data_IF_536590659189
#
_entry.id   IF_536590659189
#
_cell.length_a   1.000
_cell.length_b   1.000
_cell.length_c   1.000
_cell.angle_alpha   90.00
_cell.angle_beta   90.00
_cell.angle_gamma   90.00
#
_symmetry.space_group_name_H-M   'P 1'
#
loop_
_entity.id
_entity.type
_entity.pdbx_description
1 polymer ?
2 polymer ?
3 polymer ?
4 non-polymer ?
5 non-polymer ?
6 non-polymer ?
7 water ?
#
loop_
_entity_poly.entity_id
_entity_poly.type
_entity_poly.pdbx_seq_one_letter_code
_entity_poly.pdbx_strand_id
2 'polydeoxyribonucleotide' '(DC)(DC)(DA)(DT)(DG)(5CM)(DG)(DC)(DT)(DG)(DA)(DC)' ?
3 'polydeoxyribonucleotide' '(DG)(DT)(DC)(DA)(DG)(DC)(DG)(DC)(DA)(DT)(DG)(DG)' ?
#
# COMPACT_ATOMS: atom_id res chain seq x y z
C UNK A 1 -33.65 14.87 10.00
N UNK A 2 -32.60 15.10 9.21
CA UNK A 2 -32.65 14.62 7.79
C UNK A 2 -33.35 13.26 7.62
N UNK A 3 -34.23 13.17 6.60
CA UNK A 3 -34.82 11.90 6.24
C UNK A 3 -33.69 10.95 5.75
N UNK A 4 -33.92 9.64 5.84
CA UNK A 4 -32.90 8.65 5.44
C UNK A 4 -32.50 8.80 3.97
N UNK A 5 -33.40 9.32 3.14
CA UNK A 5 -33.15 9.43 1.71
C UNK A 5 -32.75 10.86 1.29
N UNK A 6 -32.16 11.62 2.20
CA UNK A 6 -31.64 12.95 1.86
C UNK A 6 -30.36 12.82 1.00
N UNK A 7 -30.32 13.53 -0.13
CA UNK A 7 -29.09 13.65 -0.94
C UNK A 7 -28.46 14.96 -0.54
N UNK A 8 -27.14 14.93 -0.47
CA UNK A 8 -26.36 16.12 -0.25
C UNK A 8 -25.81 16.26 1.17
N UNK A 9 -25.12 17.35 1.44
CA UNK A 9 -24.49 17.48 2.77
C UNK A 9 -25.48 17.45 3.93
N UNK A 10 -25.02 16.99 5.09
CA UNK A 10 -25.86 17.06 6.30
C UNK A 10 -25.62 18.44 6.96
N UNK A 11 -26.69 19.23 7.18
CA UNK A 11 -26.47 20.53 7.83
C UNK A 11 -25.77 20.41 9.21
N UNK A 12 -24.75 21.26 9.41
CA UNK A 12 -23.99 21.34 10.65
C UNK A 12 -22.87 20.33 10.73
N UNK A 13 -22.67 19.55 9.64
CA UNK A 13 -21.53 18.59 9.61
C UNK A 13 -20.55 19.02 8.50
N UNK A 14 -19.51 19.80 8.85
CA UNK A 14 -18.61 20.28 7.82
C UNK A 14 -17.63 19.19 7.33
N UNK A 15 -17.15 19.38 6.11
CA UNK A 15 -16.03 18.65 5.62
C UNK A 15 -14.90 18.74 6.65
N UNK A 16 -14.33 17.54 6.90
CA UNK A 16 -13.20 17.41 7.83
C UNK A 16 -13.67 16.86 9.19
N UNK A 17 -14.99 16.73 9.41
CA UNK A 17 -15.48 16.15 10.65
C UNK A 17 -14.99 14.70 10.78
N UNK A 18 -14.66 14.28 12.01
CA UNK A 18 -14.03 12.94 12.24
C UNK A 18 -14.70 12.23 13.41
N UNK A 19 -14.86 10.91 13.24
CA UNK A 19 -15.49 10.09 14.29
C UNK A 19 -14.70 8.79 14.39
N UNK A 20 -14.53 8.32 15.62
CA UNK A 20 -13.72 7.14 15.81
C UNK A 20 -14.36 5.84 15.26
N UNK A 21 -15.67 5.69 15.42
CA UNK A 21 -16.39 4.47 15.02
C UNK A 21 -17.46 4.73 14.00
N UNK A 22 -17.67 3.70 13.17
CA UNK A 22 -18.75 3.80 12.15
C UNK A 22 -20.12 4.11 12.77
N UNK A 23 -20.44 3.55 13.96
CA UNK A 23 -21.77 3.82 14.48
C UNK A 23 -21.98 5.34 14.77
N UNK A 24 -20.90 6.07 15.09
CA UNK A 24 -20.97 7.52 15.27
C UNK A 24 -21.25 8.23 13.95
N UNK A 25 -20.61 7.77 12.88
CA UNK A 25 -20.84 8.33 11.57
C UNK A 25 -22.33 8.12 11.23
N UNK A 26 -22.87 6.95 11.61
CA UNK A 26 -24.28 6.66 11.34
C UNK A 26 -25.19 7.65 12.10
N UNK A 27 -24.89 7.82 13.39
CA UNK A 27 -25.69 8.76 14.21
C UNK A 27 -25.70 10.18 13.71
N UNK A 28 -24.60 10.60 13.08
CA UNK A 28 -24.52 11.94 12.52
C UNK A 28 -25.43 12.13 11.29
N UNK A 29 -25.82 11.04 10.67
CA UNK A 29 -26.61 11.08 9.42
C UNK A 29 -25.73 11.07 8.18
N UNK A 30 -24.40 11.24 8.34
CA UNK A 30 -23.57 11.35 7.14
C UNK A 30 -23.50 9.98 6.41
N UNK A 31 -23.46 8.84 7.13
CA UNK A 31 -23.45 7.55 6.45
C UNK A 31 -24.25 6.58 7.34
N UNK A 32 -25.52 6.39 7.04
CA UNK A 32 -26.37 5.69 8.03
C UNK A 32 -26.17 4.18 8.24
N UNK A 33 -25.72 3.42 7.20
CA UNK A 33 -25.34 2.01 7.54
C UNK A 33 -24.10 1.99 8.42
N UNK A 34 -24.07 1.10 9.37
CA UNK A 34 -22.87 1.04 10.22
C UNK A 34 -21.86 0.00 9.77
N UNK A 35 -22.25 -0.86 8.80
CA UNK A 35 -21.32 -1.85 8.20
C UNK A 35 -21.10 -1.56 6.71
N UNK A 36 -22.20 -1.49 5.97
CA UNK A 36 -22.12 -1.43 4.54
C UNK A 36 -21.32 -0.26 4.03
N UNK A 37 -20.62 -0.46 2.90
CA UNK A 37 -19.90 0.67 2.25
C UNK A 37 -20.80 1.70 1.60
N UNK A 38 -21.92 1.25 1.01
CA UNK A 38 -22.80 2.17 0.28
C UNK A 38 -24.11 2.28 1.03
N UNK A 39 -24.66 3.49 1.14
CA UNK A 39 -26.08 3.62 1.52
C UNK A 39 -26.88 3.99 0.28
N UNK A 40 -27.75 3.10 -0.17
CA UNK A 40 -28.53 3.42 -1.36
C UNK A 40 -29.88 2.73 -1.37
N UNK A 41 -30.77 3.24 -2.22
CA UNK A 41 -32.06 2.62 -2.50
C UNK A 41 -32.04 2.35 -3.97
N UNK A 42 -32.31 1.09 -4.32
CA UNK A 42 -32.08 0.61 -5.67
C UNK A 42 -32.91 1.27 -6.77
N UNK A 43 -33.98 1.98 -6.44
CA UNK A 43 -34.72 2.78 -7.46
C UNK A 43 -34.73 4.25 -7.13
N UNK A 44 -33.72 4.72 -6.38
CA UNK A 44 -33.61 6.13 -6.07
C UNK A 44 -32.18 6.61 -6.32
N UNK A 45 -31.21 6.01 -5.63
CA UNK A 45 -29.82 6.48 -5.75
C UNK A 45 -29.06 6.17 -4.47
N UNK A 46 -27.77 6.51 -4.48
CA UNK A 46 -26.93 6.29 -3.28
C UNK A 46 -26.68 7.63 -2.61
N UNK A 47 -26.78 7.68 -1.30
CA UNK A 47 -26.67 8.92 -0.55
C UNK A 47 -25.24 9.14 -0.03
N UNK A 48 -24.51 8.03 0.16
CA UNK A 48 -23.19 8.14 0.78
C UNK A 48 -22.42 6.86 0.58
N UNK A 49 -21.09 6.97 0.75
CA UNK A 49 -20.25 5.75 0.70
C UNK A 49 -19.03 5.94 1.59
N UNK A 50 -18.43 4.81 1.96
CA UNK A 50 -17.22 4.80 2.76
C UNK A 50 -16.08 4.07 2.01
N UNK A 51 -14.89 4.72 1.98
CA UNK A 51 -13.67 4.04 1.45
C UNK A 51 -12.93 3.53 2.70
N UNK A 52 -12.89 2.20 2.86
CA UNK A 52 -12.21 1.61 4.03
C UNK A 52 -11.27 0.47 3.66
N UNK A 53 -10.77 0.47 2.41
CA UNK A 53 -9.78 -0.56 2.05
C UNK A 53 -10.38 -1.97 1.97
N UNK A 54 -11.71 -2.08 1.86
CA UNK A 54 -12.31 -3.40 2.05
C UNK A 54 -12.46 -4.24 0.80
N UNK A 55 -12.26 -3.60 -0.36
CA UNK A 55 -12.33 -4.24 -1.67
C UNK A 55 -11.05 -4.00 -2.42
N UNK A 56 -10.43 -5.09 -2.89
CA UNK A 56 -9.10 -4.97 -3.49
C UNK A 56 -9.06 -4.18 -4.80
N UNK A 57 -10.21 -4.00 -5.44
CA UNK A 57 -10.27 -3.20 -6.68
C UNK A 57 -10.49 -1.68 -6.45
N UNK A 58 -10.59 -1.20 -5.19
CA UNK A 58 -10.73 0.27 -4.90
C UNK A 58 -9.37 0.91 -5.23
N UNK A 59 -9.43 2.10 -5.83
CA UNK A 59 -8.22 2.89 -6.09
C UNK A 59 -8.53 4.33 -5.70
N UNK A 60 -7.83 4.85 -4.69
CA UNK A 60 -8.17 6.16 -4.20
C UNK A 60 -7.14 7.23 -4.58
N UNK A 61 -7.54 8.18 -5.42
CA UNK A 61 -6.69 9.26 -5.87
C UNK A 61 -7.11 10.59 -5.30
N UNK A 62 -7.88 10.59 -4.21
CA UNK A 62 -8.17 11.86 -3.54
C UNK A 62 -9.29 12.62 -4.20
N UNK A 63 -8.92 13.53 -5.11
CA UNK A 63 -10.00 14.25 -5.82
C UNK A 63 -10.78 13.42 -6.78
N UNK A 64 -10.29 12.22 -7.11
CA UNK A 64 -11.13 11.26 -7.84
C UNK A 64 -10.75 9.89 -7.33
N UNK A 65 -11.64 8.93 -7.47
CA UNK A 65 -11.35 7.58 -7.02
C UNK A 65 -12.21 6.59 -7.79
N UNK A 66 -11.75 5.35 -7.86
CA UNK A 66 -12.52 4.27 -8.51
C UNK A 66 -12.98 3.33 -7.42
N UNK A 67 -14.30 3.34 -7.16
CA UNK A 67 -14.88 2.54 -6.08
C UNK A 67 -15.42 1.25 -6.61
N UNK A 68 -15.43 0.20 -5.81
CA UNK A 68 -15.98 -1.12 -6.25
C UNK A 68 -17.38 -1.31 -5.69
N UNK A 69 -18.25 -1.91 -6.48
CA UNK A 69 -19.55 -2.33 -5.98
C UNK A 69 -19.36 -3.29 -4.77
N UNK A 70 -20.44 -3.62 -4.11
CA UNK A 70 -20.40 -4.65 -3.09
C UNK A 70 -20.95 -5.98 -3.60
N UNK A 71 -20.75 -7.02 -2.81
CA UNK A 71 -21.23 -8.36 -3.16
C UNK A 71 -20.24 -9.15 -4.00
N UNK A 72 -20.73 -10.23 -4.63
CA UNK A 72 -19.80 -11.18 -5.26
C UNK A 72 -19.09 -12.04 -4.21
N UNK A 73 -19.71 -12.19 -3.04
CA UNK A 73 -19.08 -12.79 -1.84
C UNK A 73 -20.03 -13.75 -1.18
N UNK A 74 -19.44 -14.77 -0.56
CA UNK A 74 -20.23 -15.76 0.16
C UNK A 74 -20.15 -15.42 1.64
N UNK A 75 -21.25 -14.87 2.18
CA UNK A 75 -21.31 -14.49 3.57
C UNK A 75 -21.98 -15.51 4.47
N UNK A 76 -22.04 -16.76 3.99
CA UNK A 76 -22.56 -17.87 4.79
C UNK A 76 -21.82 -17.98 6.09
N UNK A 77 -22.50 -18.46 7.12
CA UNK A 77 -21.82 -18.50 8.42
C UNK A 77 -21.88 -17.16 9.16
N UNK A 78 -22.84 -16.31 8.77
CA UNK A 78 -23.11 -15.04 9.43
C UNK A 78 -21.84 -14.16 9.40
N UNK A 79 -21.29 -14.02 8.21
CA UNK A 79 -20.14 -13.15 7.95
C UNK A 79 -20.63 -11.78 7.50
N UNK A 80 -19.71 -10.82 7.60
CA UNK A 80 -19.93 -9.51 7.01
C UNK A 80 -19.05 -9.23 5.81
N UNK A 81 -17.84 -9.82 5.79
CA UNK A 81 -16.93 -9.64 4.67
C UNK A 81 -16.29 -10.99 4.31
N UNK A 82 -15.75 -11.09 3.08
CA UNK A 82 -15.08 -12.30 2.60
C UNK A 82 -14.37 -11.92 1.32
N UNK A 83 -13.61 -12.82 0.70
CA UNK A 83 -13.03 -12.49 -0.59
C UNK A 83 -14.06 -12.72 -1.71
N UNK A 84 -13.71 -12.33 -2.95
CA UNK A 84 -14.66 -12.50 -4.07
C UNK A 84 -14.77 -13.96 -4.43
N UNK A 85 -15.98 -14.42 -4.64
CA UNK A 85 -16.18 -15.80 -5.07
C UNK A 85 -17.25 -15.97 -6.17
N UNK A 86 -17.80 -14.86 -6.63
CA UNK A 86 -18.79 -14.89 -7.69
C UNK A 86 -18.86 -13.48 -8.31
N UNK A 87 -19.46 -13.39 -9.49
CA UNK A 87 -19.57 -12.10 -10.17
C UNK A 87 -20.50 -11.16 -9.40
N UNK A 88 -20.12 -9.87 -9.38
CA UNK A 88 -21.09 -8.91 -8.82
C UNK A 88 -22.23 -8.63 -9.80
N UNK A 89 -23.28 -8.00 -9.28
CA UNK A 89 -24.51 -7.76 -10.05
C UNK A 89 -24.89 -6.28 -9.87
N UNK A 90 -25.58 -5.75 -10.90
CA UNK A 90 -26.01 -4.37 -10.89
C UNK A 90 -27.40 -4.36 -10.20
N UNK A 91 -27.41 -4.65 -8.90
CA UNK A 91 -28.61 -4.76 -8.08
C UNK A 91 -28.36 -4.03 -6.78
N UNK A 92 -29.41 -3.76 -6.00
CA UNK A 92 -29.28 -3.29 -4.60
C UNK A 92 -28.41 -2.06 -4.58
N UNK A 93 -27.36 -2.05 -3.76
CA UNK A 93 -26.59 -0.78 -3.59
C UNK A 93 -25.79 -0.45 -4.88
N UNK A 94 -25.40 -1.45 -5.66
CA UNK A 94 -24.66 -1.20 -6.89
C UNK A 94 -25.52 -0.53 -7.91
N UNK A 95 -26.78 -0.97 -8.00
CA UNK A 95 -27.71 -0.27 -8.89
C UNK A 95 -27.97 1.13 -8.36
N UNK A 96 -28.14 1.28 -7.02
CA UNK A 96 -28.36 2.59 -6.44
C UNK A 96 -27.24 3.57 -6.87
N UNK A 97 -25.99 3.17 -6.68
CA UNK A 97 -24.89 4.10 -6.93
C UNK A 97 -24.85 4.43 -8.47
N UNK A 98 -25.13 3.43 -9.33
CA UNK A 98 -25.21 3.69 -10.77
C UNK A 98 -26.27 4.75 -11.11
N UNK A 99 -27.39 4.75 -10.37
CA UNK A 99 -28.47 5.71 -10.69
C UNK A 99 -28.06 7.13 -10.34
N UNK A 100 -27.00 7.37 -9.51
CA UNK A 100 -26.50 8.74 -9.31
C UNK A 100 -25.89 9.34 -10.58
N UNK A 101 -25.38 8.48 -11.46
CA UNK A 101 -24.71 8.96 -12.69
C UNK A 101 -25.80 9.65 -13.54
N UNK A 102 -25.46 10.80 -14.14
CA UNK A 102 -26.44 11.53 -14.99
C UNK A 102 -26.55 10.92 -16.37
N UNK A 103 -27.03 9.68 -16.40
CA UNK A 103 -27.25 8.87 -17.60
C UNK A 103 -28.22 7.75 -17.19
N UNK A 104 -29.13 7.31 -18.07
CA UNK A 104 -29.99 6.20 -17.67
C UNK A 104 -29.23 4.94 -17.28
N UNK A 105 -29.79 4.14 -16.40
CA UNK A 105 -29.15 2.88 -16.00
C UNK A 105 -28.89 1.98 -17.22
N UNK A 106 -27.70 1.38 -17.24
CA UNK A 106 -27.30 0.57 -18.35
C UNK A 106 -26.49 -0.60 -17.83
N UNK A 107 -26.93 -1.81 -18.17
CA UNK A 107 -26.31 -3.06 -17.73
C UNK A 107 -24.88 -3.24 -18.26
N UNK A 108 -24.47 -2.43 -19.22
CA UNK A 108 -23.10 -2.46 -19.73
C UNK A 108 -22.26 -1.26 -19.22
N UNK A 109 -22.82 -0.47 -18.31
CA UNK A 109 -22.10 0.73 -17.86
C UNK A 109 -22.57 1.97 -18.59
N UNK A 110 -22.20 3.12 -18.04
CA UNK A 110 -22.55 4.39 -18.61
C UNK A 110 -21.56 5.45 -18.17
N UNK A 111 -21.59 6.58 -18.87
CA UNK A 111 -20.78 7.75 -18.53
C UNK A 111 -21.61 8.99 -18.75
N UNK A 112 -21.57 9.91 -17.81
CA UNK A 112 -22.27 11.16 -17.95
C UNK A 112 -21.34 12.23 -18.48
N UNK A 113 -21.80 12.96 -19.46
CA UNK A 113 -21.04 14.14 -19.91
C UNK A 113 -21.19 15.29 -18.95
N UNK A 114 -22.42 15.59 -18.54
CA UNK A 114 -22.71 16.64 -17.57
C UNK A 114 -22.73 15.96 -16.21
N UNK A 115 -21.56 15.52 -15.77
CA UNK A 115 -21.51 14.66 -14.59
C UNK A 115 -21.83 15.44 -13.28
N UNK A 116 -21.60 16.76 -13.23
CA UNK A 116 -22.04 17.49 -12.04
C UNK A 116 -23.58 17.51 -11.91
N UNK A 117 -24.31 17.18 -13.01
CA UNK A 117 -25.76 17.16 -12.92
C UNK A 117 -26.27 15.88 -12.29
N UNK A 118 -25.33 15.02 -11.90
CA UNK A 118 -25.70 13.78 -11.20
C UNK A 118 -26.02 14.01 -9.72
N UNK A 119 -26.51 12.96 -9.09
CA UNK A 119 -26.91 13.12 -7.69
C UNK A 119 -25.66 13.09 -6.81
N UNK A 120 -25.60 13.95 -5.78
CA UNK A 120 -24.40 13.97 -4.91
C UNK A 120 -24.29 12.73 -4.04
N UNK A 121 -23.04 12.36 -3.75
CA UNK A 121 -22.73 11.28 -2.83
C UNK A 121 -21.85 11.81 -1.70
N UNK A 122 -22.25 11.67 -0.42
CA UNK A 122 -21.36 12.07 0.69
C UNK A 122 -20.27 11.01 0.86
N UNK A 123 -19.00 11.41 0.86
CA UNK A 123 -17.89 10.41 0.94
C UNK A 123 -17.18 10.54 2.29
N UNK A 124 -17.05 9.36 2.93
CA UNK A 124 -16.27 9.20 4.15
C UNK A 124 -15.06 8.31 3.85
N UNK A 125 -13.88 8.74 4.39
CA UNK A 125 -12.69 7.85 4.32
C UNK A 125 -12.38 7.33 5.72
N UNK A 126 -12.16 6.02 5.79
CA UNK A 126 -11.78 5.33 7.00
C UNK A 126 -10.26 5.11 6.97
N UNK A 127 -9.69 4.92 8.16
CA UNK A 127 -8.25 4.76 8.29
C UNK A 127 -7.68 3.57 7.52
N UNK A 128 -8.48 2.51 7.37
CA UNK A 128 -7.94 1.28 6.73
C UNK A 128 -7.68 1.47 5.25
N UNK A 129 -6.75 0.69 4.75
CA UNK A 129 -6.15 0.84 3.43
C UNK A 129 -4.63 0.77 3.47
N UNK A 130 -3.97 1.45 2.50
CA UNK A 130 -2.51 1.29 2.35
C UNK A 130 -1.85 2.01 3.49
N UNK A 131 -0.65 1.53 3.84
CA UNK A 131 0.12 2.07 4.90
C UNK A 131 0.48 3.49 4.47
N UNK A 132 0.28 4.44 5.38
CA UNK A 132 0.75 5.79 5.17
C UNK A 132 0.10 6.37 3.92
N UNK A 133 -1.20 6.13 3.78
CA UNK A 133 -1.97 6.71 2.68
C UNK A 133 -1.84 8.26 2.64
N UNK A 134 -1.85 8.83 1.43
CA UNK A 134 -1.85 10.29 1.29
C UNK A 134 -3.23 10.82 1.66
N UNK A 135 -4.30 9.96 1.58
CA UNK A 135 -5.69 10.44 1.70
C UNK A 135 -6.40 9.92 2.95
N UNK A 136 -6.19 8.67 3.36
CA UNK A 136 -6.95 8.11 4.47
C UNK A 136 -6.55 8.82 5.77
N UNK A 137 -7.53 9.10 6.67
CA UNK A 137 -7.15 9.64 8.00
C UNK A 137 -6.28 8.65 8.79
N UNK A 138 -5.48 9.20 9.72
CA UNK A 138 -4.62 8.33 10.54
C UNK A 138 -5.44 7.46 11.50
N UNK A 139 -6.64 7.89 11.85
CA UNK A 139 -7.48 7.24 12.83
C UNK A 139 -8.93 7.44 12.38
N UNK A 140 -9.80 6.46 12.64
CA UNK A 140 -11.22 6.71 12.53
C UNK A 140 -11.72 6.94 11.12
N UNK A 141 -12.70 7.82 11.06
CA UNK A 141 -13.48 8.08 9.85
C UNK A 141 -13.56 9.58 9.65
N UNK A 142 -13.46 10.05 8.42
CA UNK A 142 -13.46 11.50 8.15
C UNK A 142 -14.39 11.81 6.96
N UNK A 143 -15.26 12.83 7.14
CA UNK A 143 -16.15 13.23 6.04
C UNK A 143 -15.41 14.19 5.09
N UNK A 144 -15.31 13.80 3.80
CA UNK A 144 -14.44 14.50 2.85
C UNK A 144 -15.23 15.32 1.81
N UNK A 145 -16.55 15.33 1.92
CA UNK A 145 -17.40 16.17 1.07
C UNK A 145 -18.17 15.41 0.01
N UNK A 146 -18.73 16.18 -0.90
CA UNK A 146 -19.59 15.64 -1.93
C UNK A 146 -18.77 15.25 -3.16
N UNK A 147 -19.07 14.05 -3.68
CA UNK A 147 -18.51 13.59 -4.96
C UNK A 147 -19.66 13.20 -5.87
N UNK A 148 -19.37 13.01 -7.15
CA UNK A 148 -20.40 12.67 -8.14
C UNK A 148 -19.90 11.50 -8.98
N UNK A 149 -20.82 10.62 -9.39
CA UNK A 149 -20.45 9.45 -10.22
C UNK A 149 -20.34 9.87 -11.70
N UNK A 150 -19.12 9.83 -12.22
CA UNK A 150 -18.88 10.22 -13.60
C UNK A 150 -19.22 9.06 -14.54
N UNK A 151 -18.86 7.85 -14.16
CA UNK A 151 -19.09 6.69 -15.05
C UNK A 151 -18.96 5.45 -14.20
N UNK A 152 -19.55 4.40 -14.72
CA UNK A 152 -19.45 3.09 -14.04
C UNK A 152 -19.40 2.02 -15.10
N UNK A 153 -18.79 0.91 -14.78
CA UNK A 153 -18.63 -0.15 -15.78
C UNK A 153 -18.28 -1.46 -15.12
N UNK A 154 -18.57 -2.58 -15.80
CA UNK A 154 -18.18 -3.86 -15.23
C UNK A 154 -16.78 -4.26 -15.71
N UNK A 155 -15.99 -4.89 -14.84
CA UNK A 155 -14.64 -5.30 -15.25
C UNK A 155 -14.25 -6.56 -14.51
N UNK A 156 -13.28 -7.29 -15.06
CA UNK A 156 -12.68 -8.42 -14.35
C UNK A 156 -11.82 -7.92 -13.20
N UNK A 157 -12.25 -8.19 -11.97
CA UNK A 157 -11.43 -7.78 -10.80
C UNK A 157 -10.11 -8.54 -10.64
N UNK A 158 -9.31 -8.06 -9.69
CA UNK A 158 -8.06 -8.73 -9.39
C UNK A 158 -8.27 -10.26 -9.15
N UNK A 159 -9.37 -10.61 -8.49
CA UNK A 159 -9.79 -11.98 -8.18
C UNK A 159 -10.20 -12.84 -9.37
N UNK A 160 -10.43 -12.23 -10.52
CA UNK A 160 -10.92 -12.86 -11.75
C UNK A 160 -12.43 -12.90 -11.88
N UNK A 161 -13.15 -12.43 -10.85
CA UNK A 161 -14.60 -12.32 -10.96
C UNK A 161 -14.99 -10.92 -11.39
N UNK A 162 -16.16 -10.77 -12.01
CA UNK A 162 -16.64 -9.47 -12.49
C UNK A 162 -16.89 -8.61 -11.24
N UNK A 163 -16.41 -7.37 -11.28
CA UNK A 163 -16.84 -6.39 -10.29
C UNK A 163 -17.42 -5.18 -10.99
N UNK A 164 -18.33 -4.46 -10.32
CA UNK A 164 -18.77 -3.16 -10.81
C UNK A 164 -17.81 -2.10 -10.29
N UNK A 165 -17.43 -1.19 -11.15
CA UNK A 165 -16.51 -0.09 -10.77
C UNK A 165 -17.11 1.26 -11.08
N UNK A 166 -16.81 2.25 -10.26
CA UNK A 166 -17.43 3.56 -10.37
C UNK A 166 -16.36 4.64 -10.22
N UNK A 167 -16.27 5.54 -11.19
CA UNK A 167 -15.38 6.69 -11.06
C UNK A 167 -16.13 7.83 -10.46
N UNK A 168 -15.66 8.28 -9.31
CA UNK A 168 -16.21 9.44 -8.63
C UNK A 168 -15.23 10.60 -8.69
N UNK A 169 -15.73 11.79 -8.89
CA UNK A 169 -14.93 13.05 -8.87
C UNK A 169 -15.51 14.03 -7.87
N UNK A 170 -14.65 14.72 -7.17
CA UNK A 170 -15.13 15.61 -6.12
C UNK A 170 -15.87 16.86 -6.67
N UNK A 171 -16.93 17.29 -5.98
CA UNK A 171 -17.70 18.47 -6.40
C UNK A 171 -18.13 19.14 -5.10
N UNK A 172 -17.19 19.80 -4.45
CA UNK A 172 -17.42 20.36 -3.10
C UNK A 172 -16.62 21.66 -3.02
N UNK A 173 -17.26 22.69 -2.50
CA UNK A 173 -16.58 24.00 -2.39
C UNK A 173 -15.61 24.08 -1.20
N UNK A 174 -15.67 23.16 -0.25
CA UNK A 174 -14.71 23.26 0.87
C UNK A 174 -13.44 22.48 0.58
N UNK A 175 -12.26 22.96 1.09
CA UNK A 175 -10.99 22.32 0.74
C UNK A 175 -10.95 20.85 1.21
N UNK A 176 -10.20 20.06 0.47
CA UNK A 176 -9.96 18.64 0.81
C UNK A 176 -9.18 18.57 2.14
N UNK A 177 -9.64 17.73 3.11
CA UNK A 177 -9.00 17.79 4.45
C UNK A 177 -7.56 17.36 4.46
N UNK A 178 -7.08 16.66 3.44
CA UNK A 178 -5.70 16.14 3.47
C UNK A 178 -4.69 17.15 2.95
N UNK A 179 -5.16 18.25 2.37
CA UNK A 179 -4.30 19.35 1.80
C UNK A 179 -3.88 20.37 2.85
N UNK A 180 -2.97 21.28 2.47
CA UNK A 180 -2.57 22.34 3.39
C UNK A 180 -3.75 23.21 3.75
N UNK A 181 -4.55 23.60 2.76
CA UNK A 181 -5.69 24.42 3.00
C UNK A 181 -6.69 23.68 3.88
N UNK A 182 -6.87 22.37 3.61
CA UNK A 182 -7.81 21.58 4.38
C UNK A 182 -7.37 21.44 5.82
N UNK A 183 -6.09 21.24 6.04
CA UNK A 183 -5.56 21.10 7.43
C UNK A 183 -5.68 22.44 8.16
N UNK A 184 -5.50 23.56 7.45
CA UNK A 184 -5.71 24.86 8.07
C UNK A 184 -7.15 25.07 8.47
N UNK A 185 -8.08 24.69 7.58
CA UNK A 185 -9.50 24.84 7.86
C UNK A 185 -9.94 23.92 9.05
N UNK A 186 -9.39 22.73 9.09
CA UNK A 186 -9.68 21.82 10.21
C UNK A 186 -9.16 22.42 11.54
N UNK A 187 -7.99 23.04 11.50
CA UNK A 187 -7.44 23.66 12.70
C UNK A 187 -8.29 24.82 13.15
N UNK A 188 -8.71 25.65 12.20
CA UNK A 188 -9.51 26.87 12.54
C UNK A 188 -10.90 26.53 13.06
N UNK A 189 -11.48 25.45 12.46
CA UNK A 189 -12.80 25.02 12.84
C UNK A 189 -12.76 24.18 14.11
N UNK A 190 -11.57 23.84 14.62
CA UNK A 190 -11.46 23.01 15.80
C UNK A 190 -12.04 21.64 15.62
N UNK A 191 -11.86 21.10 14.43
CA UNK A 191 -12.39 19.73 14.22
C UNK A 191 -11.38 18.76 14.77
N UNK A 192 -11.85 17.81 15.57
CA UNK A 192 -10.94 16.82 16.20
C UNK A 192 -11.72 15.48 16.26
N UNK A 193 -11.01 14.38 16.43
CA UNK A 193 -11.67 13.07 16.51
C UNK A 193 -12.75 13.09 17.58
N UNK A 194 -13.95 12.61 17.21
CA UNK A 194 -15.04 12.46 18.19
C UNK A 194 -15.18 11.01 18.64
N UNK A 195 -15.29 10.83 19.96
CA UNK A 195 -15.39 9.48 20.53
C UNK A 195 -16.76 9.32 21.22
N UNK A 196 -17.22 8.08 21.38
CA UNK A 196 -18.50 7.84 22.10
C UNK A 196 -18.41 8.37 23.52
N UNK A 197 -19.58 8.80 24.01
CA UNK A 197 -19.68 9.25 25.42
C UNK A 197 -19.09 8.15 26.29
N UNK A 198 -18.17 8.52 27.18
CA UNK A 198 -17.55 7.56 28.13
C UNK A 198 -16.38 6.74 27.65
N UNK A 199 -16.11 6.77 26.34
CA UNK A 199 -15.07 5.95 25.76
C UNK A 199 -13.67 6.30 26.25
N UNK A 200 -13.30 7.59 26.24
CA UNK A 200 -11.92 7.93 26.64
C UNK A 200 -11.72 7.69 28.13
N UNK A 201 -12.74 7.94 28.92
CA UNK A 201 -12.72 7.55 30.37
C UNK A 201 -12.52 6.03 30.57
N UNK A 202 -13.31 5.21 29.87
CA UNK A 202 -13.17 3.74 29.94
C UNK A 202 -11.77 3.31 29.52
N UNK A 203 -11.21 3.94 28.50
CA UNK A 203 -9.86 3.67 28.05
C UNK A 203 -8.86 4.05 29.12
N UNK A 204 -9.07 5.21 29.75
CA UNK A 204 -8.21 5.70 30.83
C UNK A 204 -8.27 4.77 32.04
N UNK A 205 -9.46 4.30 32.42
CA UNK A 205 -9.60 3.28 33.49
C UNK A 205 -8.89 1.97 33.14
N UNK A 206 -9.07 1.48 31.92
CA UNK A 206 -8.47 0.20 31.50
C UNK A 206 -6.95 0.27 31.42
N UNK A 207 -6.42 1.50 31.35
CA UNK A 207 -4.99 1.73 31.22
C UNK A 207 -4.29 1.91 32.58
N UNK A 208 -5.08 1.94 33.66
CA UNK A 208 -4.53 2.04 35.02
C UNK A 208 -3.72 0.83 35.48
N UNK A 209 -4.03 -0.37 34.98
CA UNK A 209 -3.34 -1.61 35.40
C UNK A 209 -3.13 -2.64 34.29
N UNK A 210 -2.48 -3.74 34.64
CA UNK A 210 -2.23 -4.92 33.78
C UNK A 210 -3.35 -5.28 32.80
N UNK B 1 39.65 -1.51 -6.09
CA UNK B 1 38.36 -2.02 -5.47
C UNK B 1 37.33 -2.29 -6.56
N UNK B 2 36.18 -2.89 -6.24
CA UNK B 2 35.21 -3.22 -7.29
C UNK B 2 34.57 -1.93 -7.81
N UNK B 3 34.28 -1.89 -9.10
CA UNK B 3 33.58 -0.73 -9.67
C UNK B 3 32.14 -0.70 -9.22
N UNK B 4 31.51 0.48 -9.34
CA UNK B 4 30.14 0.62 -8.89
C UNK B 4 29.20 -0.36 -9.65
N UNK B 5 29.57 -0.75 -10.88
CA UNK B 5 28.70 -1.57 -11.69
C UNK B 5 29.14 -3.05 -11.64
N UNK B 6 29.84 -3.41 -10.56
CA UNK B 6 30.21 -4.84 -10.42
C UNK B 6 29.02 -5.73 -10.07
N UNK B 7 28.86 -6.77 -10.89
CA UNK B 7 27.89 -7.85 -10.56
C UNK B 7 28.56 -9.00 -9.83
N UNK B 8 27.91 -9.50 -8.80
CA UNK B 8 28.42 -10.65 -8.03
C UNK B 8 28.95 -10.24 -6.68
N UNK B 9 29.47 -11.23 -5.94
CA UNK B 9 29.95 -10.93 -4.56
C UNK B 9 31.09 -9.93 -4.58
N UNK B 10 31.19 -9.21 -3.48
CA UNK B 10 32.32 -8.30 -3.25
C UNK B 10 33.47 -9.15 -2.65
N UNK B 11 34.64 -9.17 -3.29
CA UNK B 11 35.76 -9.95 -2.70
C UNK B 11 36.03 -9.50 -1.25
N UNK B 12 36.25 -10.51 -0.38
CA UNK B 12 36.56 -10.25 1.01
C UNK B 12 35.34 -10.05 1.88
N UNK B 13 34.13 -10.04 1.30
CA UNK B 13 32.89 -9.88 2.11
C UNK B 13 32.07 -11.19 2.05
N UNK B 14 32.25 -12.08 3.02
CA UNK B 14 31.50 -13.35 2.94
C UNK B 14 30.03 -13.19 3.35
N UNK B 15 29.25 -14.16 2.87
CA UNK B 15 27.90 -14.32 3.38
C UNK B 15 27.95 -14.38 4.94
N UNK B 16 27.02 -13.66 5.59
CA UNK B 16 26.95 -13.60 7.07
C UNK B 16 27.58 -12.36 7.64
N UNK B 17 28.29 -11.58 6.82
CA UNK B 17 28.88 -10.31 7.31
C UNK B 17 27.76 -9.38 7.81
N UNK B 18 28.03 -8.66 8.89
CA UNK B 18 27.02 -7.85 9.57
C UNK B 18 27.53 -6.45 9.80
N UNK B 19 26.67 -5.44 9.55
CA UNK B 19 27.01 -4.04 9.86
C UNK B 19 25.87 -3.33 10.52
N UNK B 20 26.12 -2.44 11.49
CA UNK B 20 25.03 -1.82 12.19
C UNK B 20 24.24 -0.81 11.36
N UNK B 21 24.91 -0.02 10.54
CA UNK B 21 24.26 1.05 9.74
C UNK B 21 24.40 0.89 8.24
N UNK B 22 23.38 1.40 7.52
CA UNK B 22 23.48 1.35 6.04
C UNK B 22 24.72 2.01 5.47
N UNK B 23 25.22 3.10 6.05
CA UNK B 23 26.40 3.70 5.46
C UNK B 23 27.61 2.75 5.51
N UNK B 24 27.67 1.87 6.50
CA UNK B 24 28.76 0.89 6.53
C UNK B 24 28.62 -0.14 5.42
N UNK B 25 27.39 -0.54 5.13
CA UNK B 25 27.16 -1.48 4.04
C UNK B 25 27.62 -0.81 2.72
N UNK B 26 27.37 0.50 2.62
CA UNK B 26 27.80 1.29 1.42
C UNK B 26 29.31 1.29 1.29
N UNK B 27 30.00 1.57 2.42
CA UNK B 27 31.45 1.66 2.39
C UNK B 27 32.08 0.32 2.03
N UNK B 28 31.40 -0.81 2.33
CA UNK B 28 31.92 -2.12 1.97
C UNK B 28 31.85 -2.42 0.48
N UNK B 29 31.01 -1.66 -0.25
CA UNK B 29 30.75 -2.01 -1.64
C UNK B 29 29.57 -2.92 -1.84
N UNK B 30 29.08 -3.57 -0.78
CA UNK B 30 28.01 -4.56 -0.97
C UNK B 30 26.70 -3.90 -1.50
N UNK B 31 26.37 -2.72 -0.95
CA UNK B 31 25.16 -2.05 -1.41
C UNK B 31 25.50 -0.56 -1.35
N UNK B 32 25.84 0.00 -2.51
CA UNK B 32 26.44 1.36 -2.50
C UNK B 32 25.46 2.49 -2.04
N UNK B 33 24.19 2.49 -2.52
CA UNK B 33 23.30 3.55 -2.01
C UNK B 33 23.12 3.45 -0.50
N UNK B 34 23.04 4.58 0.20
CA UNK B 34 22.85 4.49 1.62
C UNK B 34 21.42 4.60 2.06
N UNK B 35 20.53 5.03 1.15
CA UNK B 35 19.10 5.05 1.48
C UNK B 35 18.33 4.07 0.58
N UNK B 36 18.55 4.18 -0.75
CA UNK B 36 17.69 3.40 -1.69
C UNK B 36 17.75 1.93 -1.41
N UNK B 37 16.66 1.24 -1.72
CA UNK B 37 16.65 -0.24 -1.58
C UNK B 37 17.35 -0.96 -2.71
N UNK B 38 17.32 -0.42 -3.94
CA UNK B 38 17.94 -1.10 -5.09
C UNK B 38 19.13 -0.21 -5.52
N UNK B 39 20.22 -0.86 -5.94
CA UNK B 39 21.29 -0.17 -6.68
C UNK B 39 21.24 -0.72 -8.09
N UNK B 40 20.90 0.14 -9.04
CA UNK B 40 20.86 -0.33 -10.45
C UNK B 40 21.08 0.80 -11.43
N UNK B 41 21.46 0.38 -12.61
CA UNK B 41 21.53 1.28 -13.76
C UNK B 41 20.50 0.75 -14.77
N UNK B 42 19.63 1.66 -15.26
CA UNK B 42 18.50 1.25 -16.06
C UNK B 42 18.80 0.70 -17.42
N UNK B 43 20.06 0.76 -17.89
CA UNK B 43 20.48 0.15 -19.16
C UNK B 43 21.47 -1.01 -18.93
N UNK B 44 21.56 -1.48 -17.68
CA UNK B 44 22.59 -2.51 -17.37
C UNK B 44 21.97 -3.60 -16.50
N UNK B 45 21.56 -3.22 -15.29
CA UNK B 45 20.96 -4.21 -14.38
C UNK B 45 21.11 -3.71 -12.95
N UNK B 46 20.61 -4.49 -11.99
CA UNK B 46 20.71 -4.16 -10.54
C UNK B 46 21.81 -4.97 -9.91
N UNK B 47 22.62 -4.32 -9.09
CA UNK B 47 23.80 -4.98 -8.49
C UNK B 47 23.46 -5.53 -7.09
N UNK B 48 22.48 -4.95 -6.42
CA UNK B 48 22.23 -5.29 -5.03
C UNK B 48 20.89 -4.71 -4.58
N UNK B 49 20.34 -5.30 -3.52
CA UNK B 49 19.12 -4.79 -2.92
C UNK B 49 19.08 -5.03 -1.42
N UNK B 50 18.21 -4.31 -0.76
CA UNK B 50 18.06 -4.43 0.68
C UNK B 50 16.60 -4.70 1.04
N UNK B 51 16.35 -5.74 1.84
CA UNK B 51 15.04 -6.02 2.41
C UNK B 51 15.02 -5.36 3.78
N UNK B 52 14.23 -4.30 3.93
CA UNK B 52 14.15 -3.55 5.19
C UNK B 52 12.74 -3.30 5.62
N UNK B 53 11.77 -4.09 5.11
CA UNK B 53 10.36 -3.88 5.54
C UNK B 53 9.74 -2.54 5.13
N UNK B 54 10.34 -1.89 4.14
CA UNK B 54 9.97 -0.53 3.71
C UNK B 54 8.78 -0.44 2.77
N UNK B 55 8.44 -1.55 2.13
CA UNK B 55 7.31 -1.64 1.18
C UNK B 55 6.43 -2.78 1.60
N UNK B 56 5.16 -2.44 1.83
CA UNK B 56 4.23 -3.43 2.39
C UNK B 56 3.96 -4.63 1.48
N UNK B 57 4.26 -4.54 0.18
CA UNK B 57 4.06 -5.69 -0.69
C UNK B 57 5.23 -6.72 -0.69
N UNK B 58 6.33 -6.37 0.02
CA UNK B 58 7.46 -7.29 0.12
C UNK B 58 6.99 -8.56 0.88
N UNK B 59 7.45 -9.74 0.44
CA UNK B 59 7.17 -11.02 1.16
C UNK B 59 8.49 -11.78 1.24
N UNK B 60 8.94 -12.14 2.41
CA UNK B 60 10.26 -12.81 2.57
C UNK B 60 10.09 -14.28 2.96
N UNK B 61 10.56 -15.19 2.10
CA UNK B 61 10.55 -16.60 2.40
C UNK B 61 11.96 -17.19 2.46
N UNK B 62 12.94 -16.33 2.68
CA UNK B 62 14.32 -16.84 3.02
C UNK B 62 15.04 -17.22 1.73
N UNK B 63 14.97 -18.47 1.30
CA UNK B 63 15.68 -18.89 0.08
C UNK B 63 15.01 -18.28 -1.19
N UNK B 64 13.79 -17.81 -1.05
CA UNK B 64 13.15 -17.01 -2.13
C UNK B 64 12.35 -15.92 -1.49
N UNK B 65 12.12 -14.84 -2.26
CA UNK B 65 11.30 -13.74 -1.71
C UNK B 65 10.71 -12.96 -2.86
N UNK B 66 9.65 -12.23 -2.58
CA UNK B 66 9.01 -11.35 -3.59
C UNK B 66 9.26 -9.89 -3.19
N UNK B 67 10.06 -9.21 -3.97
CA UNK B 67 10.51 -7.86 -3.70
C UNK B 67 9.66 -6.88 -4.43
N UNK B 68 9.45 -5.72 -3.87
CA UNK B 68 8.65 -4.69 -4.55
C UNK B 68 9.61 -3.68 -5.23
N UNK B 69 9.23 -3.18 -6.38
CA UNK B 69 9.96 -2.09 -6.98
C UNK B 69 9.85 -0.83 -6.10
N UNK B 70 10.60 0.21 -6.41
CA UNK B 70 10.52 1.48 -5.68
C UNK B 70 9.65 2.50 -6.43
N UNK B 71 9.33 3.58 -5.70
CA UNK B 71 8.60 4.69 -6.27
C UNK B 71 7.11 4.45 -6.13
N UNK B 72 6.34 5.22 -6.91
CA UNK B 72 4.86 5.25 -6.71
C UNK B 72 4.56 6.10 -5.47
N UNK B 73 5.42 7.06 -5.12
CA UNK B 73 5.33 7.79 -3.84
C UNK B 73 5.50 9.27 -4.07
N UNK B 74 4.84 10.07 -3.24
CA UNK B 74 5.02 11.54 -3.28
C UNK B 74 6.01 11.91 -2.18
N UNK B 75 7.23 12.26 -2.60
CA UNK B 75 8.30 12.59 -1.65
C UNK B 75 8.47 14.08 -1.51
N UNK B 76 7.50 14.85 -1.99
CA UNK B 76 7.63 16.29 -1.79
C UNK B 76 7.68 16.69 -0.30
N UNK B 77 8.28 17.85 -0.04
CA UNK B 77 8.61 18.21 1.33
C UNK B 77 9.89 17.56 1.85
N UNK B 78 10.78 17.18 0.91
CA UNK B 78 12.08 16.63 1.27
C UNK B 78 11.97 15.35 2.10
N UNK B 79 11.10 14.44 1.67
CA UNK B 79 10.97 13.10 2.28
C UNK B 79 11.90 12.11 1.60
N UNK B 80 12.11 11.00 2.29
CA UNK B 80 12.80 9.84 1.73
C UNK B 80 11.85 8.65 1.50
N UNK B 81 10.79 8.59 2.32
CA UNK B 81 9.82 7.50 2.19
C UNK B 81 8.43 8.07 2.41
N UNK B 82 7.43 7.34 1.92
CA UNK B 82 6.00 7.72 1.99
C UNK B 82 5.18 6.51 1.65
N UNK B 83 3.86 6.60 1.86
CA UNK B 83 2.96 5.56 1.34
C UNK B 83 2.82 5.62 -0.15
N UNK B 84 2.24 4.56 -0.72
CA UNK B 84 1.96 4.58 -2.17
C UNK B 84 0.86 5.60 -2.52
N UNK B 85 1.09 6.41 -3.55
CA UNK B 85 0.04 7.32 -4.02
C UNK B 85 -0.02 7.43 -5.53
N UNK B 86 0.70 6.56 -6.24
CA UNK B 86 0.60 6.53 -7.70
C UNK B 86 1.12 5.17 -8.14
N UNK B 87 0.87 4.83 -9.38
CA UNK B 87 1.39 3.55 -9.90
C UNK B 87 2.94 3.63 -10.02
N UNK B 88 3.60 2.51 -9.74
CA UNK B 88 5.04 2.37 -10.04
C UNK B 88 5.24 2.23 -11.52
N UNK B 89 6.44 2.50 -11.95
CA UNK B 89 6.79 2.45 -13.38
C UNK B 89 8.01 1.55 -13.58
N UNK B 90 8.16 0.99 -14.81
CA UNK B 90 9.28 0.10 -15.14
C UNK B 90 10.41 1.04 -15.68
N UNK B 91 10.94 1.87 -14.79
CA UNK B 91 11.98 2.84 -15.12
C UNK B 91 13.01 2.81 -14.03
N UNK B 92 14.19 3.41 -14.30
CA UNK B 92 15.22 3.65 -13.25
C UNK B 92 15.51 2.30 -12.54
N UNK B 93 15.47 2.25 -11.20
CA UNK B 93 15.84 0.99 -10.48
C UNK B 93 14.96 -0.20 -10.83
N UNK B 94 13.67 0.05 -11.07
CA UNK B 94 12.74 -1.06 -11.37
C UNK B 94 13.09 -1.67 -12.71
N UNK B 95 13.46 -0.81 -13.67
CA UNK B 95 13.91 -1.29 -14.97
C UNK B 95 15.21 -2.09 -14.80
N UNK B 96 16.14 -1.54 -14.03
CA UNK B 96 17.45 -2.19 -13.79
C UNK B 96 17.17 -3.64 -13.28
N UNK B 97 16.32 -3.77 -12.24
CA UNK B 97 16.17 -5.11 -11.63
C UNK B 97 15.52 -6.07 -12.64
N UNK B 98 14.60 -5.57 -13.46
CA UNK B 98 14.01 -6.41 -14.49
C UNK B 98 15.02 -6.91 -15.50
N UNK B 99 16.03 -6.06 -15.84
CA UNK B 99 17.03 -6.49 -16.82
C UNK B 99 17.85 -7.68 -16.29
N UNK B 100 17.95 -7.86 -14.99
CA UNK B 100 18.68 -9.04 -14.45
C UNK B 100 18.05 -10.35 -14.87
N UNK B 101 16.75 -10.35 -15.09
CA UNK B 101 15.99 -11.57 -15.41
C UNK B 101 16.40 -12.05 -16.78
N UNK B 102 16.67 -13.34 -16.92
CA UNK B 102 17.15 -13.85 -18.22
C UNK B 102 15.97 -14.09 -19.17
N UNK B 103 15.37 -12.97 -19.57
CA UNK B 103 14.27 -12.96 -20.54
C UNK B 103 14.21 -11.50 -21.06
N UNK B 104 13.68 -11.29 -22.31
CA UNK B 104 13.64 -9.92 -22.80
C UNK B 104 12.75 -9.02 -21.94
N UNK B 105 13.18 -7.77 -21.73
CA UNK B 105 12.43 -6.91 -20.83
C UNK B 105 11.05 -6.70 -21.40
N UNK B 106 10.06 -6.69 -20.52
CA UNK B 106 8.65 -6.63 -20.96
C UNK B 106 7.86 -5.93 -19.93
N UNK B 107 7.14 -4.85 -20.33
CA UNK B 107 6.27 -4.07 -19.41
C UNK B 107 5.08 -4.83 -18.89
N UNK B 108 4.80 -5.98 -19.49
CA UNK B 108 3.76 -6.81 -18.93
C UNK B 108 4.30 -7.85 -17.96
N UNK B 109 5.61 -7.84 -17.72
CA UNK B 109 6.26 -8.88 -16.92
C UNK B 109 6.95 -9.91 -17.76
N UNK B 110 7.83 -10.71 -17.17
CA UNK B 110 8.55 -11.75 -17.87
C UNK B 110 8.97 -12.80 -16.86
N UNK B 111 9.29 -13.99 -17.37
CA UNK B 111 9.78 -15.09 -16.55
C UNK B 111 10.91 -15.76 -17.31
N UNK B 112 11.97 -16.09 -16.57
CA UNK B 112 13.10 -16.85 -17.13
C UNK B 112 12.98 -18.34 -16.66
N UNK B 113 12.96 -19.25 -17.62
CA UNK B 113 13.07 -20.70 -17.25
C UNK B 113 14.47 -21.03 -16.75
N UNK B 114 15.47 -20.49 -17.48
CA UNK B 114 16.86 -20.65 -17.06
C UNK B 114 17.31 -19.42 -16.29
N UNK B 115 16.66 -19.22 -15.14
CA UNK B 115 16.90 -17.99 -14.35
C UNK B 115 18.32 -17.92 -13.77
N UNK B 116 18.98 -19.08 -13.62
CA UNK B 116 20.38 -19.03 -13.12
C UNK B 116 21.34 -18.34 -14.11
N UNK B 117 20.94 -18.26 -15.38
CA UNK B 117 21.74 -17.50 -16.37
C UNK B 117 21.62 -15.97 -16.27
N UNK B 118 20.71 -15.52 -15.43
CA UNK B 118 20.49 -14.09 -15.32
C UNK B 118 21.59 -13.44 -14.47
N UNK B 119 21.49 -12.13 -14.32
CA UNK B 119 22.55 -11.40 -13.60
C UNK B 119 22.35 -11.53 -12.09
N UNK B 120 23.46 -11.75 -11.34
CA UNK B 120 23.34 -11.88 -9.85
C UNK B 120 23.00 -10.58 -9.17
N UNK B 121 22.28 -10.71 -8.06
CA UNK B 121 21.96 -9.60 -7.17
C UNK B 121 22.51 -9.88 -5.79
N UNK B 122 23.32 -9.00 -5.21
CA UNK B 122 23.69 -9.15 -3.80
C UNK B 122 22.52 -8.74 -2.91
N UNK B 123 22.18 -9.58 -1.91
CA UNK B 123 21.00 -9.26 -1.06
C UNK B 123 21.42 -9.05 0.37
N UNK B 124 20.97 -7.94 0.90
CA UNK B 124 21.21 -7.62 2.29
C UNK B 124 19.84 -7.62 3.01
N UNK B 125 19.77 -8.24 4.19
CA UNK B 125 18.58 -8.07 5.03
C UNK B 125 18.86 -7.15 6.20
N UNK B 126 17.93 -6.23 6.41
CA UNK B 126 18.00 -5.30 7.53
C UNK B 126 17.00 -5.72 8.63
N UNK B 127 17.31 -5.37 9.86
CA UNK B 127 16.53 -5.82 11.03
C UNK B 127 15.06 -5.37 10.92
N UNK B 128 14.75 -4.24 10.23
CA UNK B 128 13.36 -3.81 10.19
C UNK B 128 12.46 -4.71 9.35
N UNK B 129 13.03 -5.62 8.56
CA UNK B 129 12.25 -6.63 7.89
C UNK B 129 11.65 -7.62 8.85
N UNK B 130 12.14 -7.65 10.10
CA UNK B 130 11.73 -8.72 11.02
C UNK B 130 10.27 -8.62 11.47
N UNK B 131 9.66 -7.43 11.25
CA UNK B 131 8.25 -7.23 11.60
C UNK B 131 7.36 -8.29 10.85
N UNK B 132 7.80 -8.77 9.69
CA UNK B 132 7.08 -9.79 8.94
C UNK B 132 7.98 -10.85 8.32
N UNK B 133 9.14 -11.07 8.88
CA UNK B 133 10.00 -12.11 8.36
C UNK B 133 10.83 -12.69 9.46
N UNK B 134 10.85 -14.01 9.50
CA UNK B 134 11.68 -14.71 10.51
C UNK B 134 13.16 -14.77 10.10
N UNK B 135 13.44 -14.27 8.88
CA UNK B 135 14.79 -14.42 8.34
C UNK B 135 15.62 -13.16 8.58
N UNK B 136 14.98 -12.07 8.98
CA UNK B 136 15.74 -10.83 9.18
C UNK B 136 16.68 -10.93 10.42
N UNK B 137 17.83 -10.26 10.38
CA UNK B 137 18.68 -10.25 11.56
C UNK B 137 18.01 -9.48 12.70
N UNK B 138 18.46 -9.80 13.93
CA UNK B 138 17.89 -9.09 15.05
C UNK B 138 18.35 -7.64 15.15
N UNK B 139 19.53 -7.35 14.61
CA UNK B 139 20.12 -6.01 14.67
C UNK B 139 20.81 -5.74 13.32
N UNK B 140 20.81 -4.48 12.90
CA UNK B 140 21.67 -4.06 11.80
C UNK B 140 21.29 -4.69 10.45
N UNK B 141 22.32 -4.95 9.67
CA UNK B 141 22.21 -5.35 8.28
C UNK B 141 23.07 -6.57 8.11
N UNK B 142 22.65 -7.52 7.29
CA UNK B 142 23.45 -8.75 7.09
C UNK B 142 23.49 -9.11 5.62
N UNK B 143 24.66 -9.47 5.13
CA UNK B 143 24.77 -9.89 3.73
C UNK B 143 24.40 -11.37 3.60
N UNK B 144 23.40 -11.67 2.78
CA UNK B 144 22.84 -13.03 2.71
C UNK B 144 23.21 -13.81 1.44
N UNK B 145 23.96 -13.15 0.57
CA UNK B 145 24.47 -13.77 -0.63
C UNK B 145 23.77 -13.38 -1.91
N UNK B 146 24.02 -14.15 -2.96
CA UNK B 146 23.58 -13.86 -4.33
C UNK B 146 22.21 -14.52 -4.61
N UNK B 147 21.27 -13.71 -5.15
CA UNK B 147 19.97 -14.22 -5.60
C UNK B 147 19.84 -13.80 -7.06
N UNK B 148 18.88 -14.38 -7.72
CA UNK B 148 18.60 -14.11 -9.13
C UNK B 148 17.11 -13.88 -9.33
N UNK B 149 16.78 -13.06 -10.32
CA UNK B 149 15.40 -12.77 -10.63
C UNK B 149 14.79 -13.87 -11.50
N UNK B 150 13.82 -14.58 -10.93
CA UNK B 150 13.11 -15.64 -11.65
C UNK B 150 12.06 -15.05 -12.59
N UNK B 151 11.28 -14.10 -12.07
CA UNK B 151 10.19 -13.48 -12.87
C UNK B 151 9.79 -12.19 -12.19
N UNK B 152 9.12 -11.36 -12.97
CA UNK B 152 8.63 -10.11 -12.39
C UNK B 152 7.34 -9.76 -13.10
N UNK B 153 6.47 -9.01 -12.42
CA UNK B 153 5.16 -8.75 -13.01
C UNK B 153 4.56 -7.53 -12.28
N UNK B 154 3.64 -6.80 -12.93
CA UNK B 154 2.92 -5.73 -12.26
C UNK B 154 1.68 -6.25 -11.58
N UNK B 155 1.34 -5.70 -10.40
CA UNK B 155 0.18 -6.20 -9.64
C UNK B 155 -0.41 -5.05 -8.83
N UNK B 156 -1.72 -5.04 -8.61
CA UNK B 156 -2.25 -3.97 -7.71
C UNK B 156 -1.83 -4.36 -6.30
N UNK B 157 -1.09 -3.46 -5.63
CA UNK B 157 -0.60 -3.72 -4.27
C UNK B 157 -1.67 -3.51 -3.23
N UNK B 158 -1.28 -3.72 -1.97
CA UNK B 158 -2.23 -3.55 -0.90
C UNK B 158 -2.82 -2.15 -0.85
N UNK B 159 -2.07 -1.16 -1.33
CA UNK B 159 -2.54 0.25 -1.32
C UNK B 159 -3.59 0.53 -2.39
N UNK B 160 -3.76 -0.39 -3.35
CA UNK B 160 -4.67 -0.17 -4.49
C UNK B 160 -3.92 0.35 -5.72
N UNK B 161 -2.65 0.74 -5.63
CA UNK B 161 -1.89 1.18 -6.80
C UNK B 161 -1.05 0.05 -7.37
N UNK B 162 -0.73 0.13 -8.65
CA UNK B 162 0.15 -0.87 -9.31
C UNK B 162 1.55 -0.78 -8.64
N UNK B 163 2.10 -1.95 -8.34
CA UNK B 163 3.51 -2.03 -7.92
C UNK B 163 4.16 -3.07 -8.84
N UNK B 164 5.47 -2.93 -9.05
CA UNK B 164 6.26 -3.99 -9.70
C UNK B 164 6.73 -4.98 -8.63
N UNK B 165 6.57 -6.27 -8.98
CA UNK B 165 6.94 -7.34 -8.04
C UNK B 165 7.94 -8.29 -8.70
N UNK B 166 8.92 -8.77 -7.93
CA UNK B 166 10.02 -9.53 -8.52
C UNK B 166 10.18 -10.75 -7.61
N UNK B 167 10.14 -11.94 -8.19
CA UNK B 167 10.48 -13.17 -7.43
C UNK B 167 11.97 -13.44 -7.56
N UNK B 168 12.69 -13.45 -6.42
CA UNK B 168 14.12 -13.75 -6.41
C UNK B 168 14.34 -15.11 -5.75
N UNK B 169 15.27 -15.91 -6.29
CA UNK B 169 15.61 -17.19 -5.64
C UNK B 169 17.12 -17.18 -5.40
N UNK B 170 17.55 -17.82 -4.31
CA UNK B 170 18.96 -17.79 -3.95
C UNK B 170 19.79 -18.67 -4.94
N UNK B 171 21.01 -18.18 -5.25
CA UNK B 171 21.94 -18.96 -6.09
C UNK B 171 23.34 -18.65 -5.58
N UNK B 172 23.68 -19.24 -4.44
CA UNK B 172 24.95 -18.96 -3.75
C UNK B 172 25.48 -20.29 -3.24
N UNK B 173 26.78 -20.49 -3.37
CA UNK B 173 27.37 -21.75 -2.89
C UNK B 173 27.58 -21.76 -1.37
N UNK B 174 27.52 -20.61 -0.73
CA UNK B 174 27.70 -20.65 0.72
C UNK B 174 26.40 -20.62 1.45
N UNK B 175 26.34 -21.24 2.62
CA UNK B 175 24.98 -21.48 3.19
C UNK B 175 24.34 -20.18 3.69
N UNK B 176 22.99 -20.18 3.71
CA UNK B 176 22.24 -19.08 4.30
C UNK B 176 22.62 -18.85 5.78
N UNK B 177 22.72 -17.60 6.22
CA UNK B 177 23.21 -17.40 7.61
C UNK B 177 22.31 -17.92 8.72
N UNK B 178 21.03 -18.09 8.45
CA UNK B 178 20.12 -18.53 9.48
C UNK B 178 20.03 -20.06 9.66
N UNK B 179 20.63 -20.82 8.76
CA UNK B 179 20.59 -22.28 8.83
C UNK B 179 21.69 -22.82 9.75
N UNK B 180 21.58 -24.11 10.12
CA UNK B 180 22.62 -24.71 10.95
C UNK B 180 23.99 -24.56 10.27
N UNK B 181 24.07 -24.86 8.98
CA UNK B 181 25.37 -24.72 8.28
C UNK B 181 25.86 -23.27 8.26
N UNK B 182 24.94 -22.33 8.04
CA UNK B 182 25.33 -20.92 8.01
C UNK B 182 25.79 -20.42 9.36
N UNK B 183 25.09 -20.80 10.43
CA UNK B 183 25.53 -20.40 11.74
C UNK B 183 26.90 -21.03 12.04
N UNK B 184 27.10 -22.28 11.61
CA UNK B 184 28.41 -22.94 11.89
C UNK B 184 29.50 -22.12 11.14
N UNK B 185 29.19 -21.71 9.91
CA UNK B 185 30.22 -20.99 9.12
C UNK B 185 30.50 -19.60 9.70
N UNK B 186 29.44 -18.87 10.12
CA UNK B 186 29.64 -17.59 10.74
C UNK B 186 30.54 -17.73 11.99
N UNK B 187 30.31 -18.80 12.78
CA UNK B 187 31.17 -19.06 13.96
C UNK B 187 32.64 -19.36 13.54
N UNK B 188 32.82 -20.25 12.57
CA UNK B 188 34.16 -20.60 12.10
C UNK B 188 34.95 -19.41 11.59
N UNK B 189 34.26 -18.50 10.89
CA UNK B 189 34.88 -17.26 10.37
C UNK B 189 35.00 -16.12 11.37
N UNK B 190 34.40 -16.31 12.55
CA UNK B 190 34.47 -15.31 13.58
C UNK B 190 33.80 -14.00 13.24
N UNK B 191 32.70 -14.05 12.47
CA UNK B 191 32.02 -12.81 12.08
C UNK B 191 31.26 -12.23 13.25
N UNK B 192 31.39 -10.92 13.41
CA UNK B 192 30.63 -10.25 14.46
C UNK B 192 30.11 -8.91 13.93
N UNK B 193 29.09 -8.36 14.57
CA UNK B 193 28.53 -7.07 14.16
C UNK B 193 29.59 -6.01 14.09
N UNK B 194 29.63 -5.29 12.96
CA UNK B 194 30.61 -4.21 12.74
C UNK B 194 29.99 -2.85 13.02
N UNK B 195 30.57 -2.09 13.95
CA UNK B 195 30.11 -0.77 14.30
C UNK B 195 31.08 0.31 13.76
N UNK B 196 30.58 1.53 13.54
CA UNK B 196 31.53 2.56 13.04
C UNK B 196 32.56 2.91 14.12
N UNK B 197 33.74 3.29 13.67
CA UNK B 197 34.83 3.75 14.56
C UNK B 197 34.29 4.78 15.54
N UNK B 198 34.46 4.51 16.84
CA UNK B 198 34.05 5.46 17.88
C UNK B 198 32.61 5.36 18.31
N UNK B 199 31.79 4.57 17.63
CA UNK B 199 30.38 4.47 18.00
C UNK B 199 30.08 3.84 19.38
N UNK B 200 30.69 2.72 19.73
CA UNK B 200 30.33 2.06 20.99
C UNK B 200 30.81 2.91 22.18
N UNK B 201 32.00 3.50 22.00
CA UNK B 201 32.58 4.46 22.97
C UNK B 201 31.64 5.66 23.13
N UNK B 202 31.30 6.32 22.01
CA UNK B 202 30.32 7.42 22.01
C UNK B 202 28.96 7.05 22.62
N UNK B 203 28.61 5.76 22.53
CA UNK B 203 27.38 5.25 23.13
C UNK B 203 27.52 5.10 24.66
N UNK B 204 28.60 4.46 25.12
CA UNK B 204 28.94 4.40 26.55
C UNK B 204 28.97 5.81 27.20
N UNK B 205 29.79 6.70 26.63
CA UNK B 205 29.97 8.07 27.13
C UNK B 205 28.68 8.93 27.11
N UNK B 206 27.66 8.49 26.37
CA UNK B 206 26.34 9.15 26.40
C UNK B 206 25.31 8.28 27.10
X LIG G 1 -13.71 20.99 -5.88
X LIG G 1 -14.67 19.98 -5.94
X LIG G 1 -12.61 20.01 -5.94
X LIG G 1 -12.33 19.41 -4.68
X LIG H 1 -24.26 18.84 -4.62
X LIG H 1 -24.58 18.73 -3.21
X LIG H 1 -25.47 18.53 -5.51
X LIG H 1 -25.20 19.04 -6.79
X LIG I 1 -7.65 1.19 -0.69
X LIG I 1 -6.81 1.59 0.39
X LIG I 1 -7.85 2.46 -1.46
X LIG I 1 -9.06 3.11 -0.88
X LIG J 1 -2.87 11.84 5.44
X LIG J 1 -2.32 12.92 6.25
X LIG J 1 -4.25 12.27 4.98
X LIG J 1 -5.12 12.18 6.09
X LIG K 1 -34.89 -3.17 -11.16
X LIG K 1 -35.33 -4.43 -10.65
X LIG K 1 -36.09 -2.43 -11.71
X LIG K 1 -36.82 -1.97 -10.59
X LIG L 1 -34.52 8.28 -11.00
X LIG L 1 -35.66 8.98 -10.48
X LIG L 1 -33.68 7.78 -9.85
X LIG L 1 -33.57 8.77 -8.77
X LIG M 1 -28.78 5.39 13.81
X LIG M 1 -27.88 4.27 13.82
X LIG M 1 -29.52 5.45 12.48
X LIG M 1 -28.56 5.46 11.40
X LIG N 1 -22.78 19.64 -16.00
X LIG N 1 -22.86 20.78 -15.20
X LIG N 1 -21.41 19.35 -15.52
X LIG N 1 -20.38 18.41 -15.36
X LIG O 1 -25.04 -1.79 7.87
X LIG P 1 -29.12 11.12 -12.25
X LIG P 1 -28.96 12.96 -12.40
X LIG Q 1 -7.62 -0.02 -11.81
X LIG Q 1 -8.03 2.30 -12.19
X LIG R 1 13.84 -23.81 -13.32
X LIG R 1 12.97 -22.84 -13.99
X LIG R 1 13.42 -24.21 -11.89
X LIG R 1 13.33 -23.07 -10.87
X LIG S 1 8.88 -8.36 4.67
X LIG S 1 9.11 -7.97 6.07
X LIG S 1 10.22 -8.63 3.97
X LIG S 1 11.14 -7.90 4.67
X LIG T 1 22.91 -23.66 0.72
X LIG T 1 21.58 -23.19 0.48
X LIG T 1 23.87 -22.91 -0.18
X LIG T 1 25.06 -23.67 -0.06
X LIG U 1 23.91 8.34 8.62
X LIG U 1 25.11 8.70 7.91
X LIG U 1 24.08 6.91 9.08
X LIG U 1 24.22 7.01 10.51
X LIG V 1 -5.50 -4.23 -4.05
X LIG V 1 -4.92 -5.30 -3.33
X LIG V 1 -5.64 -3.14 -3.03
X LIG V 1 -6.21 -3.79 -1.81
X LIG W 1 20.90 6.61 -1.50
X LIG X 1 10.59 -23.41 -3.17
X LIG X 1 11.51 -23.38 -2.07
X LIG X 1 12.53 -22.92 -1.18
X LIG X 1 10.05 -24.69 -3.80
X LIG X 1 9.34 -23.17 -3.96
X LIG Y 1 19.84 -11.31 -18.00
X LIG Y 1 21.26 -12.60 -18.51
X LIG Y 1 -24.41 -10.61 -0.87
X LIG Z 1 8.70 -15.25 8.37
X LIG Z 1 9.07 -15.37 6.71
X LIG AA 1 7.60 8.00 -7.14
X LIG AA 1 6.03 9.26 -7.96
X LIG BA 1 -28.56 -3.48 0.54
X LIG BA 1 -29.59 -2.47 0.86
X LIG BA 1 -27.78 -3.93 1.79
X LIG BA 1 -28.67 -4.25 2.93
X LIG CA 1 -31.00 -6.34 0.50
X LIG CA 1 -31.68 -7.45 1.16
X LIG CA 1 -31.81 -5.08 0.66
X LIG CA 1 -31.82 -4.75 2.05
X LIG DA 1 -12.29 -10.75 8.50
X LIG DA 1 -11.81 -11.21 9.76
X LIG DA 1 -13.61 -11.45 8.31
X LIG DA 1 -13.45 -12.87 8.63
X LIG EA 1 -30.64 -2.89 3.06
X LIG FA 1 17.67 6.47 -7.85
X LIG FA 1 18.34 7.73 -7.90
X LIG FA 1 17.53 5.80 -9.21
X LIG FA 1 18.79 5.90 -9.97
X LIG GA 1 28.89 16.41 -13.63
X LIG GA 1 27.08 17.51 -13.29
X LIG HA 1 10.24 7.04 -8.59
X LIG HA 1 9.94 8.11 -9.89
X LIG IA 1 9.04 8.73 -5.33
X LIG IA 1 9.86 8.52 -7.04
X LIG JA 1 16.87 9.27 -10.89
X LIG JA 1 16.86 10.70 -11.04
X LIG JA 1 18.13 8.84 -11.64
X LIG JA 1 19.25 9.03 -10.78
X LIG KA 1 22.84 7.30 -17.99
X LIG KA 1 23.36 7.08 -16.66
X LIG KA 1 23.83 8.30 -18.58
X LIG KA 1 23.68 8.23 -20.01
X LIG LA 1 26.64 5.91 -15.00
X LIG LA 1 25.78 7.01 -15.30
X LIG LA 1 28.03 6.44 -15.44
X LIG LA 1 28.19 7.89 -15.04
X LIG MA 1 27.62 11.84 -11.49
X LIG MA 1 27.23 11.40 -10.16
X LIG MA 1 27.46 13.38 -11.66
X LIG MA 1 26.74 13.99 -10.54
X LIG NA 1 8.95 10.09 7.89
X LIG NA 1 9.40 8.94 7.13
X LIG NA 1 8.23 9.57 9.12
X LIG NA 1 9.10 8.64 9.80
X LIG OA 1 20.32 7.63 -9.21
#
# INVERSE_FOLDING_TARGET
HMPANHFGPIPGVPVGTMWRFRVQVSESGVHRPHVAGIHGRSNDGAYSLVLAGGYEDDVDNGNYFTYTGSGGRDLSGNKRTAGQSSDQKLTNNNRALALNCHSPINEKGAEAEDWRQGKPVRVVRNMKGGKHSKYAPAEGNRYDGIYKVVKYWPERGKSGFLVWRYLLRRDDTEPEPWTREGKDRTRQLGLTMQYPEGYLEALANKEKSRKR
HMPANHFGPIPGVPVGTMWRFRVQVSESGVHRPHVAGIHGRSNDGAYSLVLAGGYEDDVDNGNYFTYTGSGGRDLSGNKRTAGQSSDQKLTNNNRALALNCHSPINEKGAEAEDWRQGKPVRVVRNMKGGKHSKYAPAEGNRYDGIYKVVKYWPERGKSGFLVWRYLLRRDDTEPEPWTREGKDRTRQLGLTMQYPEGYLEALANKEKSRKR
EDO C1 O1 C2 O2
EDO C1 O1 C2 O2
EDO C1 O1 C2 O2
EDO C1 O1 C2 O2
EDO C1 O1 C2 O2
EDO C1 O1 C2 O2
EDO C1 O1 C2 O2
EDO C1 O1 C2 O2
NA NA
UNL O1 O2
UNL O1 O2
EDO C1 O1 C2 O2
EDO C1 O1 C2 O2
EDO C1 O1 C2 O2
EDO C1 O1 C2 O2
EDO C1 O1 C2 O2
NA NA
UNL C1 C2 O1 O2 O3
UNL O1 O2 O3
UNL O1 O2
UNL O1 O2
EDO C1 O1 C2 O2
EDO C1 O1 C2 O2
EDO C1 O1 C2 O2
NA NA
EDO C1 O1 C2 O2
UNL O1 O2
UNL O1 O2
UNL O1 O2
EDO C1 O1 C2 O2
EDO C1 O1 C2 O2
EDO C1 O1 C2 O2
EDO C1 O1 C2 O2
EDO C1 O1 C2 O2
NA NA
#
